data_IF_006262299261
#
_entry.id   IF_006262299261
#
_cell.length_a   1.000
_cell.length_b   1.000
_cell.length_c   1.000
_cell.angle_alpha   90.00
_cell.angle_beta   90.00
_cell.angle_gamma   90.00
#
_symmetry.space_group_name_H-M   'P 1'
#
loop_
_entity.id
_entity.type
_entity.pdbx_description
1 polymer ?
#
# COMPACT_ATOMS: atom_id res chain seq x y z
N UNK A 1 -14.99 5.12 14.31
CA UNK A 1 -14.97 5.26 13.25
C UNK A 1 -15.62 5.54 11.88
N UNK A 2 -14.88 5.95 11.21
CA UNK A 2 -15.68 6.68 10.21
C UNK A 2 -15.72 5.42 8.69
N UNK A 3 -16.61 5.70 8.67
CA UNK A 3 -18.00 4.58 8.36
C UNK A 3 -17.56 4.47 6.65
N UNK A 4 -16.72 5.12 5.66
CA UNK A 4 -16.13 5.09 4.44
C UNK A 4 -14.78 4.12 4.19
N UNK A 5 -14.98 3.34 3.04
CA UNK A 5 -13.77 2.65 2.61
C UNK A 5 -12.69 3.77 2.35
N UNK A 6 -13.25 5.14 1.88
CA UNK A 6 -11.83 5.47 1.00
C UNK A 6 -11.30 5.50 0.02
N UNK A 7 -9.80 5.56 -0.31
CA UNK A 7 -8.88 5.05 -1.14
C UNK A 7 -8.83 3.67 -0.60
N UNK A 8 -9.35 2.61 0.22
CA UNK A 8 -9.24 1.18 -0.02
C UNK A 8 -9.90 0.69 -0.91
N UNK A 9 -11.70 1.46 -1.28
CA UNK A 9 -11.62 0.75 -2.37
C UNK A 9 -11.59 0.76 -4.17
N UNK A 10 -10.74 2.22 -4.11
CA UNK A 10 -9.83 2.60 -5.45
C UNK A 10 -8.86 0.90 -5.09
N UNK A 11 -8.28 0.71 -4.64
CA UNK A 11 -7.39 0.02 -4.40
C UNK A 11 -7.93 -1.72 -4.51
N UNK A 12 -9.07 -1.87 -3.78
CA UNK A 12 -9.80 -2.87 -4.11
C UNK A 12 -10.10 -2.85 -5.54
N UNK A 13 -11.21 -2.06 -5.76
CA UNK A 13 -11.45 -2.62 -7.88
C UNK A 13 -10.16 -2.69 -8.24
N UNK A 14 -9.11 -1.84 -8.31
CA UNK A 14 -7.91 -2.23 -8.86
C UNK A 14 -7.30 -3.45 -9.18
N UNK A 15 -7.25 -3.97 -7.62
CA UNK A 15 -6.62 -5.39 -7.58
C UNK A 15 -7.93 -6.51 -8.01
N UNK A 16 -8.92 -6.32 -8.19
CA UNK A 16 -9.86 -6.96 -8.29
C UNK A 16 -9.67 -6.70 -10.36
N UNK A 17 -9.47 -5.61 -10.84
CA UNK A 17 -9.69 -5.31 -12.63
C UNK A 17 -8.19 -6.23 -12.74
N UNK A 18 -7.15 -6.13 -12.21
CA UNK A 18 -6.73 -6.54 -12.74
C UNK A 18 -5.99 -8.15 -12.36
N UNK A 19 -6.44 -8.48 -11.50
CA UNK A 19 -6.44 -9.91 -11.12
C UNK A 19 -5.42 -10.12 -10.46
N UNK A 20 -4.96 -9.34 -9.85
CA UNK A 20 -3.11 -9.06 -9.27
C UNK A 20 -3.30 -9.87 -8.37
N UNK A 21 -2.37 -11.14 -8.38
CA UNK A 21 -1.70 -12.07 -7.70
C UNK A 21 -1.14 -11.41 -6.18
N UNK A 22 0.08 -11.26 -6.67
CA UNK A 22 1.35 -10.79 -5.72
C UNK A 22 1.17 -9.63 -5.23
N UNK A 23 0.52 -8.70 -4.26
CA UNK A 23 0.29 -7.83 -3.76
C UNK A 23 1.33 -6.91 -2.71
N UNK A 24 1.81 -5.89 -2.61
CA UNK A 24 2.86 -5.54 -1.31
C UNK A 24 2.24 -4.08 -1.16
N UNK A 25 2.62 -4.28 0.44
CA UNK A 25 2.12 -3.02 1.05
C UNK A 25 3.02 -2.85 1.49
N UNK A 26 4.13 -1.46 1.27
CA UNK A 26 5.33 -1.07 2.14
C UNK A 26 4.36 0.07 3.09
N UNK A 27 4.62 -0.19 4.48
CA UNK A 27 3.78 0.53 5.65
C UNK A 27 2.44 -0.13 5.74
N UNK A 28 1.84 -0.49 7.14
CA UNK A 28 1.04 -1.13 7.17
C UNK A 28 0.01 -0.12 8.11
N UNK A 29 0.27 1.09 8.58
CA UNK A 29 -0.44 1.78 9.37
C UNK A 29 -1.64 1.65 10.31
N UNK A 30 -2.44 2.11 10.11
CA UNK A 30 -3.76 1.47 11.23
C UNK A 30 -4.19 0.09 10.56
N UNK A 31 -3.93 -0.40 9.73
CA UNK A 31 -3.83 -1.63 9.32
C UNK A 31 -5.09 -1.96 8.10
N UNK A 32 -5.90 -0.97 7.70
CA UNK A 32 -6.73 -0.98 7.01
C UNK A 32 -6.57 -1.56 5.59
N UNK A 33 -5.65 -0.50 4.56
CA UNK A 33 -4.88 -0.88 3.71
C UNK A 33 -4.88 -2.64 3.37
N UNK A 34 -3.69 -3.07 4.33
CA UNK A 34 -3.56 -4.78 3.70
C UNK A 34 -4.47 -5.43 3.97
N UNK A 35 -5.82 -5.35 4.65
CA UNK A 35 -6.76 -5.84 4.82
C UNK A 35 -7.64 -5.70 3.70
N UNK A 36 -7.85 -4.70 3.18
CA UNK A 36 -8.96 -4.20 1.98
C UNK A 36 -7.60 -5.22 0.69
N UNK A 37 -6.35 -5.18 0.45
CA UNK A 37 -6.09 -5.54 -0.50
C UNK A 37 -5.75 -7.27 -0.13
N UNK A 38 -5.76 -7.37 0.50
CA UNK A 38 -5.70 -9.20 0.78
C UNK A 38 -7.55 -9.87 0.87
N UNK A 39 -8.52 -8.97 1.23
CA UNK A 39 -9.66 -8.89 0.87
C UNK A 39 -9.94 -9.36 -0.51
N UNK A 40 -9.73 -8.45 -1.26
CA UNK A 40 -9.92 -8.51 -2.80
C UNK A 40 -9.40 -9.56 -3.72
N UNK A 41 -8.22 -10.05 -3.29
CA UNK A 41 -7.39 -11.00 -3.65
C UNK A 41 -7.99 -12.27 -3.30
N UNK A 42 -8.44 -12.88 -2.10
CA UNK A 42 -9.38 -13.99 -1.55
C UNK A 42 -10.50 -13.25 -2.26
N UNK A 43 -11.12 -12.53 -2.68
CA UNK A 43 -12.73 -12.19 -3.41
C UNK A 43 -12.42 -13.17 -4.79
N UNK A 44 -11.72 -12.56 -5.42
CA UNK A 44 -10.83 -13.18 -7.08
C UNK A 44 -11.20 -14.63 -6.70
N UNK A 45 -10.43 -15.24 -5.69
CA UNK A 45 -10.50 -16.37 -5.94
C UNK A 45 -11.87 -16.93 -5.55
N UNK A 46 -12.72 -16.60 -4.32
CA UNK A 46 -14.14 -16.89 -3.82
C UNK A 46 -14.73 -17.12 -5.60
N UNK A 47 -14.16 -16.00 -6.29
CA UNK A 47 -15.38 -15.62 -7.61
C UNK A 47 -14.82 -16.92 -8.78
N UNK A 48 -13.79 -17.06 -8.84
CA UNK A 48 -13.43 -18.23 -9.51
C UNK A 48 -13.56 -19.38 -8.95
N UNK A 49 -14.14 -20.03 -7.95
CA UNK A 49 -14.58 -21.28 -7.69
C UNK A 49 -15.76 -21.06 -7.54
N UNK A 50 -16.70 -19.81 -7.61
CA UNK A 50 -18.43 -19.64 -7.83
C UNK A 50 -18.47 -20.12 -9.64
N UNK A 51 -17.33 -19.49 -10.37
CA UNK A 51 -17.00 -19.95 -11.98
C UNK A 51 -17.08 -21.38 -12.03
N UNK A 52 -17.55 -21.91 -11.13
CA UNK A 52 -16.98 -23.64 -11.81
C UNK A 52 -15.77 -23.95 -11.98
N UNK A 53 -14.45 -23.15 -11.94
CA UNK A 53 -13.46 -23.17 -12.15
C UNK A 53 -12.47 -24.56 -10.76
N UNK A 54 -12.65 -25.83 -11.77
CA UNK A 54 -11.92 -26.71 -10.74
C UNK A 54 -10.71 -27.22 -10.60
N UNK A 55 -9.62 -25.91 -11.34
CA UNK A 55 -8.53 -26.38 -11.41
C UNK A 55 -7.78 -25.31 -10.39
N UNK A 56 -8.15 -24.46 -9.52
CA UNK A 56 -7.82 -23.81 -8.83
C UNK A 56 -7.33 -24.35 -7.98
N UNK A 57 -5.75 -24.15 -7.32
CA UNK A 57 -5.13 -24.61 -6.30
C UNK A 57 -4.96 -23.18 -5.58
N UNK A 58 -4.58 -23.94 -4.28
CA UNK A 58 -3.94 -22.84 -2.92
C UNK A 58 -3.23 -21.49 -3.68
N UNK A 59 -2.24 -22.26 -4.60
CA UNK A 59 -1.36 -21.24 -5.15
C UNK A 59 -1.76 -20.25 -5.90
N UNK A 60 -3.03 -20.34 -6.57
CA UNK A 60 -3.45 -19.24 -7.49
C UNK A 60 -3.98 -17.94 -6.77
N UNK A 61 -4.09 -18.44 -5.40
CA UNK A 61 -4.95 -17.27 -4.57
C UNK A 61 -3.90 -16.11 -4.93
N UNK A 62 -2.88 -16.27 -4.40
CA UNK A 62 -1.70 -15.40 -4.58
C UNK A 62 -1.24 -14.96 -3.13
N UNK A 63 -0.46 -13.98 -3.09
CA UNK A 63 0.38 -13.30 -1.66
C UNK A 63 -0.04 -11.82 -1.65
N UNK A 64 -0.48 -11.30 0.04
CA UNK A 64 -0.32 -10.19 0.02
C UNK A 64 0.78 -9.90 1.19
N UNK A 65 1.77 -9.40 0.85
CA UNK A 65 3.02 -8.87 1.60
C UNK A 65 2.62 -7.85 2.43
N UNK A 66 3.36 -7.48 3.64
CA UNK A 66 3.21 -6.55 4.50
C UNK A 66 4.69 -6.53 5.13
N UNK A 67 5.51 -5.35 4.89
CA UNK A 67 6.51 -4.75 5.29
C UNK A 67 6.38 -3.59 5.75
N UNK A 68 6.98 -3.76 7.19
CA UNK A 68 6.66 -2.40 8.06
C UNK A 68 7.52 -3.04 9.67
N UNK A 69 8.64 -2.02 9.48
CA UNK A 69 9.55 -2.23 10.92
C UNK A 69 8.83 -1.74 11.73
N UNK A 70 8.54 -0.90 12.45
CA UNK A 70 7.18 -0.80 13.59
C UNK A 70 6.38 -1.37 13.92
N UNK A 71 5.63 -2.68 13.19
CA UNK A 71 4.92 -3.32 13.51
C UNK A 71 3.16 -2.40 13.29
N UNK A 72 3.49 -1.41 12.73
CA UNK A 72 2.17 -0.79 12.37
C UNK A 72 2.08 0.35 13.07
N UNK A 73 1.23 1.83 12.67
CA UNK A 73 1.51 2.95 13.36
C UNK A 73 0.06 2.71 14.67
N UNK A 74 0.39 3.11 15.31
CA UNK A 74 -1.05 3.77 16.52
C UNK A 74 -1.23 2.92 17.91
N UNK A 75 -0.12 1.22 17.63
CA UNK A 75 -0.08 0.56 18.72
C UNK A 75 -1.37 -0.66 18.23
N UNK A 76 -1.54 -1.12 17.27
CA UNK A 76 -2.10 -2.16 16.12
C UNK A 76 -1.02 -3.16 16.33
N UNK A 77 -0.18 -3.42 17.27
CA UNK A 77 0.87 -4.77 17.60
C UNK A 77 -0.01 -5.71 17.73
N UNK A 78 -1.37 -5.94 17.36
CA UNK A 78 -1.71 -7.50 17.33
C UNK A 78 -2.24 -7.73 16.34
N UNK A 79 -2.16 -6.87 15.27
CA UNK A 79 -2.33 -7.76 13.61
C UNK A 79 -0.88 -8.36 13.63
N UNK A 80 0.52 -8.33 14.07
CA UNK A 80 1.34 -9.18 13.58
C UNK A 80 1.52 -10.36 14.80
N UNK A 81 0.55 -10.50 15.43
CA UNK A 81 -0.10 -11.98 16.69
C UNK A 81 -0.23 -12.75 15.96
N UNK A 82 0.19 -14.14 15.75
CA UNK A 82 -0.28 -15.46 14.96
C UNK A 82 -2.19 -15.75 15.12
N UNK A 83 -2.25 -15.36 16.82
CA UNK A 83 -3.51 -15.36 17.00
C UNK A 83 -4.50 -14.19 16.75
N UNK A 84 -3.92 -13.49 16.23
CA UNK A 84 -5.26 -12.52 15.88
C UNK A 84 -5.90 -12.87 14.54
N UNK A 85 -7.51 -11.96 14.85
CA UNK A 85 -8.07 -12.15 13.69
C UNK A 85 -7.42 -12.47 12.12
N UNK A 86 -7.05 -11.26 11.82
CA UNK A 86 -6.36 -10.86 10.57
C UNK A 86 -5.80 -11.69 10.20
N UNK A 87 -4.29 -12.22 11.27
CA UNK A 87 -4.17 -13.45 10.71
C UNK A 87 -4.34 -14.50 10.13
N UNK A 88 -5.39 -14.80 11.32
CA UNK A 88 -5.79 -16.29 10.94
C UNK A 88 -6.60 -16.44 9.56
N UNK A 89 -7.29 -15.22 9.22
CA UNK A 89 -8.85 -14.47 8.24
C UNK A 89 -8.28 -14.64 7.37
N UNK A 90 -6.71 -13.91 7.40
CA UNK A 90 -6.19 -13.71 5.84
C UNK A 90 -4.87 -13.69 5.53
N UNK A 91 -4.48 -14.52 6.25
CA UNK A 91 -3.30 -15.13 6.19
C UNK A 91 -2.09 -14.29 5.30
N UNK A 92 -2.01 -13.09 5.59
CA UNK A 92 -1.06 -12.28 5.22
C UNK A 92 0.58 -12.72 5.34
N UNK A 93 1.36 -12.20 4.42
CA UNK A 93 2.83 -12.75 4.67
C UNK A 93 3.69 -11.00 5.64
N UNK A 94 3.47 -11.57 6.62
CA UNK A 94 4.01 -9.79 7.27
C UNK A 94 5.66 -10.22 7.56
N UNK A 95 6.49 -8.91 6.91
CA UNK A 95 7.86 -9.12 7.00
C UNK A 95 8.22 -7.73 8.00
N UNK A 96 8.71 -8.11 9.15
CA UNK A 96 8.62 -7.21 10.07
C UNK A 96 10.27 -6.54 9.90
N UNK A 97 10.61 -5.64 9.26
CA UNK A 97 11.79 -4.80 8.54
C UNK A 97 11.87 -3.65 8.23
N UNK A 98 12.86 -2.98 7.54
CA UNK A 98 12.69 -2.01 6.86
C UNK A 98 12.11 -2.46 5.44
N UNK A 99 12.15 -1.58 4.42
CA UNK A 99 11.62 -1.82 3.31
C UNK A 99 12.52 -2.01 2.48
N UNK A 100 13.53 -1.19 2.48
CA UNK A 100 14.99 -1.70 1.78
C UNK A 100 15.53 -3.24 2.00
N UNK A 101 15.56 -3.00 3.81
CA UNK A 101 15.95 -4.77 3.96
C UNK A 101 15.22 -5.47 3.59
N UNK A 102 13.80 -5.72 3.43
CA UNK A 102 13.07 -6.25 2.54
C UNK A 102 13.35 -6.67 1.55
N UNK A 103 13.56 -5.64 0.29
CA UNK A 103 13.97 -5.46 -0.99
C UNK A 103 14.88 -6.43 -1.20
N UNK A 104 16.07 -6.37 -0.61
CA UNK A 104 17.29 -6.85 -0.79
C UNK A 104 17.36 -8.47 -0.29
N UNK A 105 17.01 -8.54 1.23
CA UNK A 105 17.35 -9.93 1.46
C UNK A 105 16.13 -10.89 1.31
N UNK A 106 14.74 -10.73 0.98
CA UNK A 106 13.81 -11.18 0.89
C UNK A 106 13.35 -11.12 -0.97
N UNK A 107 12.64 -10.10 -1.52
CA UNK A 107 11.99 -10.22 -2.44
C UNK A 107 13.13 -10.09 -3.84
N UNK A 108 14.14 -9.24 -3.87
CA UNK A 108 15.35 -10.27 -4.70
C UNK A 108 16.10 -11.67 -4.94
N UNK A 109 16.28 -11.95 -3.88
CA UNK A 109 16.80 -13.82 -3.25
C UNK A 109 15.20 -14.72 -3.67
N UNK A 110 14.22 -14.20 -3.61
CA UNK A 110 13.30 -15.35 -4.20
C UNK A 110 12.52 -14.84 -5.14
N UNK A 111 13.33 -13.87 -6.22
CA UNK A 111 12.37 -13.74 -7.22
C UNK A 111 11.04 -13.41 -7.01
N UNK A 112 10.56 -12.74 -6.58
CA UNK A 112 9.00 -12.18 -6.43
C UNK A 112 8.62 -10.93 -7.34
N UNK A 113 7.98 -11.58 -7.87
CA UNK A 113 7.45 -10.30 -9.54
C UNK A 113 6.08 -9.81 -8.40
N UNK A 114 5.91 -8.63 -8.67
CA UNK A 114 4.88 -7.25 -7.89
C UNK A 114 3.87 -7.39 -8.91
N UNK A 115 2.48 -7.30 -8.57
CA UNK A 115 1.44 -7.27 -9.27
C UNK A 115 0.69 -5.57 -9.17
N UNK A 116 0.74 -5.95 -7.75
CA UNK A 116 -0.06 -4.47 -7.33
C UNK A 116 1.01 -4.23 -6.20
N UNK A 117 1.77 -3.13 -5.77
CA UNK A 117 2.21 -2.19 -5.10
C UNK A 117 1.86 -1.19 -4.14
N UNK A 118 1.60 -0.97 -2.86
CA UNK A 118 1.24 0.34 -2.75
C UNK A 118 1.94 0.72 -1.26
N UNK A 119 2.52 1.92 -1.95
CA UNK A 119 3.68 2.92 -1.20
C UNK A 119 3.03 3.85 0.19
N UNK A 120 3.13 3.41 1.55
CA UNK A 120 2.84 3.92 2.48
C UNK A 120 3.68 3.68 3.61
N UNK A 121 5.00 3.83 3.53
CA UNK A 121 5.71 3.92 4.60
C UNK A 121 6.23 4.77 5.22
N UNK A 122 7.65 5.14 4.95
CA UNK A 122 8.25 6.44 5.24
C UNK A 122 7.51 7.62 4.50
N UNK A 123 7.79 8.65 4.83
CA UNK A 123 6.85 9.97 4.03
C UNK A 123 8.06 11.29 4.10
N UNK A 124 9.30 10.99 4.29
CA UNK A 124 10.26 11.79 3.55
C UNK A 124 10.54 11.50 2.23
N UNK A 125 10.68 12.29 1.24
CA UNK A 125 10.66 12.56 0.15
C UNK A 125 11.80 11.28 -0.13
N UNK A 126 13.07 11.28 0.28
CA UNK A 126 13.74 10.20 0.14
C UNK A 126 13.26 9.05 0.26
N UNK A 127 12.85 8.99 1.07
CA UNK A 127 12.30 7.31 1.42
C UNK A 127 11.16 7.15 0.87
N UNK A 128 10.07 7.90 0.28
CA UNK A 128 8.90 7.57 -0.73
C UNK A 128 9.76 7.46 -2.73
N UNK A 129 10.96 8.17 -2.54
CA UNK A 129 11.98 7.80 -3.81
C UNK A 129 12.21 6.62 -4.06
N UNK A 130 13.11 5.78 -2.47
CA UNK A 130 13.61 4.71 -2.83
C UNK A 130 13.07 3.63 -2.66
N UNK A 131 11.95 3.66 -1.56
CA UNK A 131 11.12 2.69 -2.06
C UNK A 131 10.25 2.65 -3.39
N UNK A 132 10.20 3.59 -3.93
CA UNK A 132 9.55 3.25 -5.66
C UNK A 132 10.46 3.20 -6.26
N UNK A 133 11.93 3.28 -6.42
CA UNK A 133 13.16 3.26 -7.15
C UNK A 133 13.23 1.62 -7.00
N UNK A 134 13.19 0.94 -6.10
CA UNK A 134 13.91 -0.46 -5.17
C UNK A 134 12.57 -0.89 -5.72
N UNK A 135 11.26 -0.92 -5.91
CA UNK A 135 10.10 -2.08 -5.67
C UNK A 135 9.64 -2.38 -7.30
N UNK A 136 10.19 -0.89 -7.98
CA UNK A 136 9.45 -1.03 -9.09
C UNK A 136 10.14 -2.01 -10.30
N UNK A 137 11.89 -2.03 -10.03
CA UNK A 137 12.04 -3.24 -10.43
C UNK A 137 11.71 -4.65 -10.44
N UNK A 138 10.97 -4.57 -9.39
CA UNK A 138 10.56 -5.99 -8.93
C UNK A 138 9.06 -6.18 -9.76
N UNK A 139 8.58 -5.30 -10.40
CA UNK A 139 6.78 -4.99 -11.18
C UNK A 139 6.75 -6.35 -12.39
N UNK A 140 6.08 -7.05 -12.52
CA UNK A 140 4.92 -7.82 -13.18
C UNK A 140 4.60 -6.81 -14.41
N UNK A 141 4.51 -7.16 -15.58
CA UNK A 141 4.11 -6.66 -16.76
C UNK A 141 2.53 -6.58 -16.55
N UNK A 142 2.23 -5.11 -17.11
CA UNK A 142 0.87 -4.38 -16.23
C UNK A 142 0.84 -4.02 -14.95
N UNK A 143 1.94 -4.38 -14.03
CA UNK A 143 1.39 -3.84 -12.41
C UNK A 143 1.36 -2.80 -12.19
N UNK A 144 0.37 -2.47 -11.22
CA UNK A 144 -0.02 -0.90 -10.22
C UNK A 144 0.52 -1.12 -9.94
N UNK A 145 1.25 0.55 -9.59
CA UNK A 145 1.91 0.91 -8.02
C UNK A 145 0.74 1.76 -7.80
N UNK A 146 0.24 2.51 -6.57
CA UNK A 146 -0.15 3.31 -5.78
C UNK A 146 0.65 4.01 -4.59
N UNK A 147 0.65 5.43 -4.70
CA UNK A 147 1.43 6.29 -3.32
C UNK A 147 0.22 6.73 -2.92
N UNK A 148 0.52 6.83 -1.45
CA UNK A 148 -0.60 7.40 -0.21
C UNK A 148 -0.64 8.80 -0.13
N UNK A 149 -1.25 9.62 0.00
CA UNK A 149 -0.54 10.81 0.89
C UNK A 149 0.00 11.92 -0.37
N UNK A 150 -0.52 12.02 -1.26
CA UNK A 150 -0.31 12.72 -1.88
C UNK A 150 -0.89 13.28 -2.59
N UNK A 151 -2.01 14.25 -2.21
CA UNK A 151 -3.48 15.46 -2.07
C UNK A 151 -2.30 16.98 -1.80
N UNK A 152 -2.25 17.84 -2.47
CA UNK A 152 -1.37 19.65 -1.80
C UNK A 152 -1.81 19.54 -1.25
N UNK A 153 -3.49 19.63 -1.23
CA UNK A 153 -4.49 20.86 0.01
C UNK A 153 -3.47 20.35 1.04
N UNK A 154 -3.49 18.83 1.75
CA UNK A 154 -2.69 18.71 2.67
C UNK A 154 -1.79 19.35 3.03
N UNK A 155 -1.18 19.28 2.25
CA UNK A 155 0.57 19.79 2.70
C UNK A 155 0.31 20.61 3.91
N UNK A 156 -0.48 21.79 3.90
CA UNK A 156 -0.48 22.49 5.06
C UNK A 156 -1.21 21.87 6.50
N UNK A 157 -1.91 20.44 6.42
CA UNK A 157 -2.31 20.23 7.55
C UNK A 157 -1.26 18.80 7.82
N UNK A 158 -0.09 18.79 7.43
CA UNK A 158 0.81 17.87 7.66
C UNK A 158 2.11 18.88 8.42
N UNK A 159 1.49 20.27 8.48
CA UNK A 159 2.58 21.12 9.53
C UNK A 159 2.79 20.16 10.95
N UNK A 160 3.40 19.64 10.90
CA UNK A 160 4.06 18.34 12.20
C UNK A 160 4.20 19.71 13.34
N UNK A 161 2.92 19.43 14.20
CA UNK A 161 3.20 20.53 15.73
C UNK A 161 4.48 20.49 15.65
N UNK A 162 5.03 21.52 16.70
CA UNK A 162 6.95 21.44 17.34
C UNK A 162 6.35 20.29 18.70
N UNK A 163 5.28 20.15 19.27
CA UNK A 163 5.72 19.02 19.59
C UNK A 163 5.79 17.21 19.35
N UNK A 164 5.13 17.49 18.06
CA UNK A 164 5.97 16.04 17.09
C UNK A 164 6.87 16.06 16.22
N UNK A 165 7.77 17.37 16.25
CA UNK A 165 8.87 17.36 15.91
C UNK A 165 9.83 17.20 17.23
N UNK A 166 9.39 17.71 17.87
CA UNK A 166 10.15 17.77 19.34
C UNK A 166 10.13 15.96 19.99
N UNK A 167 9.57 14.87 19.49
CA UNK A 167 9.53 13.53 19.69
C UNK A 167 10.50 13.03 18.53
N UNK A 168 11.13 13.83 17.39
CA UNK A 168 11.99 13.19 16.54
C UNK A 168 11.41 12.22 15.60
N UNK A 169 10.00 12.36 15.78
CA UNK A 169 9.23 11.42 14.34
C UNK A 169 9.52 11.43 13.49
N UNK A 170 9.47 13.04 12.95
CA UNK A 170 9.20 12.93 11.34
C UNK A 170 9.58 14.40 11.12
N UNK A 171 10.44 14.43 9.97
CA UNK A 171 11.06 15.43 9.16
C UNK A 171 10.25 15.77 8.22
N UNK A 172 9.45 15.43 6.91
CA UNK A 172 8.70 15.65 6.09
C UNK A 172 7.55 15.34 5.43
N UNK A 173 6.22 15.31 6.28
CA UNK A 173 5.29 14.40 5.32
C UNK A 173 4.63 14.86 3.99
N UNK A 174 5.90 15.94 3.81
CA UNK A 174 5.10 16.05 1.82
C UNK A 174 5.65 15.73 0.86
N UNK A 175 6.73 14.41 1.62
CA UNK A 175 7.64 14.11 0.23
C UNK A 175 6.92 13.28 -0.32
N UNK A 176 5.54 12.89 0.19
CA UNK A 176 5.12 11.67 -1.64
C UNK A 176 4.19 13.05 -2.60
N UNK A 177 3.58 14.39 -1.70
CA UNK A 177 3.38 15.31 -2.34
C UNK A 177 4.46 15.62 -3.79
N UNK A 178 5.59 15.77 -3.38
CA UNK A 178 6.78 16.21 -3.90
C UNK A 178 7.49 15.20 -5.28
N UNK A 179 7.31 14.36 -4.36
CA UNK A 179 7.74 12.99 -5.48
C UNK A 179 7.15 12.77 -6.60
N UNK A 180 5.84 12.59 -6.06
CA UNK A 180 4.82 12.36 -7.65
C UNK A 180 4.48 13.72 -8.52
N UNK A 181 5.14 14.57 -7.81
CA UNK A 181 5.51 15.70 -9.39
C UNK A 181 6.32 15.12 -10.16
N UNK A 182 7.24 14.63 -9.91
CA UNK A 182 8.97 14.15 -10.21
C UNK A 182 8.42 12.85 -11.33
N UNK A 183 7.82 12.25 -11.12
CA UNK A 183 7.62 11.15 -11.92
C UNK A 183 7.71 11.56 -13.27
N UNK A 184 8.68 10.84 -13.96
CA UNK A 184 8.79 10.59 -15.14
C UNK A 184 7.94 10.53 -16.10
N UNK A 185 6.48 11.37 -16.60
CA UNK A 185 5.72 10.99 -17.25
C UNK A 185 5.99 10.23 -19.07
N UNK A 186 7.26 10.31 -19.07
CA UNK A 186 7.16 9.74 -20.70
C UNK A 186 7.48 8.43 -20.66
N UNK A 187 8.04 7.87 -19.03
CA UNK A 187 7.59 6.68 -18.90
C UNK A 187 6.39 5.95 -18.13
N UNK A 188 6.40 6.47 -17.32
CA UNK A 188 4.92 6.27 -16.30
C UNK A 188 3.34 7.00 -17.17
N UNK A 189 2.31 6.05 -17.00
CA UNK A 189 1.10 6.60 -16.84
C UNK A 189 0.93 7.01 -15.37
N UNK A 190 0.30 8.37 -15.15
CA UNK A 190 -0.02 9.24 -13.77
C UNK A 190 -1.45 9.26 -13.15
N UNK A 191 -2.10 9.40 -12.52
CA UNK A 191 -3.44 9.76 -12.31
C UNK A 191 -3.70 9.59 -11.05
N UNK A 192 -3.37 11.00 -10.82
CA UNK A 192 -3.92 11.96 -9.24
C UNK A 192 -5.16 11.73 -9.01
N UNK A 193 -5.67 10.97 -7.95
CA UNK A 193 -7.13 10.95 -7.51
C UNK A 193 -7.28 12.09 -5.61
N UNK A 194 -7.62 13.18 -5.73
CA UNK A 194 -7.42 14.08 -5.08
C UNK A 194 -9.10 13.96 -4.12
N UNK A 195 -9.33 13.25 -3.12
CA UNK A 195 -10.81 13.49 -2.96
C UNK A 195 -11.19 14.74 -2.21
N UNK A 196 -12.09 15.58 -2.52
CA UNK A 196 -12.24 16.69 -1.93
C UNK A 196 -13.22 16.15 -1.14
N UNK A 197 -13.98 15.72 -0.76
CA UNK A 197 -15.35 14.76 -0.55
C UNK A 197 -14.87 15.42 1.67
N UNK A 198 -15.81 16.10 2.22
CA UNK A 198 -15.32 16.21 3.55
C UNK A 198 -16.83 15.26 4.32
N UNK A 199 -16.21 14.35 5.06
CA UNK A 199 -17.06 13.67 6.08
C UNK A 199 -17.24 13.84 7.07
N UNK A 200 -17.49 14.54 8.13
CA UNK A 200 -17.82 15.02 9.47
C UNK A 200 -16.72 15.34 9.67
N UNK A 201 -16.88 16.81 9.00
CA UNK A 201 -15.58 17.48 8.79
C UNK A 201 -14.28 17.33 9.14
N UNK A 202 -13.90 15.64 7.80
CA UNK A 202 -12.48 15.33 7.92
C UNK A 202 -13.08 14.97 6.65
N UNK A 203 -11.66 14.89 6.28
CA UNK A 203 -11.34 15.15 4.45
C UNK A 203 -11.63 12.96 4.17
N UNK A 204 -12.51 12.72 3.07
CA UNK A 204 -12.71 11.35 3.28
C UNK A 204 -10.83 10.46 2.80
N UNK A 205 -10.13 11.19 1.99
CA UNK A 205 -8.73 10.85 1.59
C UNK A 205 -8.02 11.61 2.01
N UNK A 206 -6.62 11.72 1.65
CA UNK A 206 -5.09 12.09 1.91
C UNK A 206 -4.43 12.57 0.65
N UNK A 207 -5.27 11.39 -0.06
CA UNK A 207 -4.89 12.08 -1.97
C UNK A 207 -4.35 10.54 -1.94
N UNK A 208 -4.45 9.77 -3.29
CA UNK A 208 -3.74 8.53 -3.97
C UNK A 208 -3.18 8.75 -5.36
N UNK A 209 -2.11 8.64 -5.57
CA UNK A 209 -2.11 8.69 -7.02
C UNK A 209 -1.20 7.17 -7.33
N UNK A 210 -1.76 6.75 -8.50
CA UNK A 210 -1.66 5.61 -9.46
C UNK A 210 -0.63 5.68 -10.34
N UNK A 211 0.04 5.03 -10.31
CA UNK A 211 1.12 4.94 -11.55
C UNK A 211 1.25 3.24 -12.27
N UNK A 212 1.34 3.64 -13.60
CA UNK A 212 1.39 2.37 -14.91
C UNK A 212 2.92 2.24 -15.21
N UNK A 213 3.48 1.94 -15.82
CA UNK A 213 4.62 1.42 -16.94
C UNK A 213 4.10 1.91 -17.40
N UNK A 214 4.25 2.67 -19.24
CA UNK A 214 4.31 2.49 -20.17
C UNK A 214 4.90 1.07 -21.04
#
# INVERSE_FOLDING_TARGET
>A
TDDHLGDGLIIYSLIQYMRAKVCVCLGSGGGFIPRIMTQARLDLYSQKIFEGDSSISWGDIGTTYIIDAMNGIGGQVDWFKEESFYRRRFCPRIINTTTEDAFHNFFVLNDIKIDYLHIDAGHSYENVKEDFELYTQLLSTNAIVSIHDTDPNYADKYIVTQEVKDRGDFDDWTGPIKFVKEIDETKWEKINLFNHGIIKNKPSSTGITIIRKK
#
